data_IF_165892919180
#
_entry.id   IF_165892919180
#
_cell.length_a   1.000
_cell.length_b   1.000
_cell.length_c   1.000
_cell.angle_alpha   90.00
_cell.angle_beta   90.00
_cell.angle_gamma   90.00
#
_symmetry.space_group_name_H-M   'P 1'
#
loop_
_entity.id
_entity.type
_entity.pdbx_description
1 polymer ?
#
# COMPACT_ATOMS: atom_id res chain seq x y z
N UNK A 1 24.78 14.54 0.63
CA UNK A 1 24.58 14.81 2.37
C UNK A 1 25.40 13.28 1.95
N UNK A 2 26.66 12.80 2.64
CA UNK A 2 27.38 11.07 2.15
C UNK A 2 26.71 10.31 2.86
N UNK A 3 26.06 9.40 2.45
CA UNK A 3 25.40 7.82 3.12
C UNK A 3 25.81 7.27 4.13
N UNK A 4 24.83 7.57 4.77
CA UNK A 4 25.18 6.99 6.12
C UNK A 4 25.75 5.74 6.34
N UNK A 5 26.41 4.94 5.16
CA UNK A 5 27.23 3.88 5.25
C UNK A 5 28.72 4.06 5.57
N UNK A 6 28.80 4.89 5.32
CA UNK A 6 30.65 5.92 5.80
C UNK A 6 30.81 6.09 6.83
N UNK A 7 30.23 6.03 7.68
CA UNK A 7 30.11 7.09 9.27
C UNK A 7 29.79 5.55 10.17
N UNK A 8 31.00 6.07 11.15
CA UNK A 8 30.91 4.90 12.51
C UNK A 8 29.87 5.21 13.47
N UNK A 9 29.29 4.11 13.88
CA UNK A 9 27.82 4.77 14.72
C UNK A 9 28.45 5.49 15.97
N UNK A 10 29.70 5.65 16.44
CA UNK A 10 29.70 6.75 17.26
C UNK A 10 29.46 8.35 16.69
N UNK A 11 29.65 8.56 15.41
CA UNK A 11 29.64 9.58 14.53
C UNK A 11 28.40 9.83 14.30
N UNK A 12 26.76 8.79 14.01
CA UNK A 12 26.45 8.33 13.77
C UNK A 12 25.06 9.20 15.35
N UNK A 13 25.85 8.57 16.27
CA UNK A 13 24.95 9.32 17.62
C UNK A 13 25.32 10.65 17.91
N UNK A 14 26.83 11.11 18.01
CA UNK A 14 27.17 12.19 18.12
C UNK A 14 26.23 13.29 17.19
N UNK A 15 25.75 13.40 15.92
CA UNK A 15 24.91 14.48 15.23
C UNK A 15 22.94 13.86 15.37
N UNK A 16 22.85 12.92 16.15
CA UNK A 16 21.64 12.99 16.58
C UNK A 16 20.98 13.60 17.59
N UNK A 17 20.65 15.23 17.67
CA UNK A 17 19.92 15.88 18.35
C UNK A 17 18.97 15.74 18.42
N UNK A 18 17.86 15.27 17.66
CA UNK A 18 16.29 15.29 17.99
C UNK A 18 15.92 13.32 17.38
N UNK A 19 14.84 13.57 17.50
CA UNK A 19 14.15 12.55 17.27
C UNK A 19 13.76 12.32 15.89
N UNK A 20 13.33 13.96 15.18
CA UNK A 20 13.06 14.32 14.08
C UNK A 20 14.27 13.87 12.82
N UNK A 21 15.38 14.43 13.47
CA UNK A 21 16.72 14.43 12.67
C UNK A 21 16.87 13.03 12.57
N UNK A 22 16.80 11.96 13.52
CA UNK A 22 16.99 11.03 13.42
C UNK A 22 16.01 10.24 12.39
N UNK A 23 14.90 9.93 12.26
CA UNK A 23 14.13 9.54 11.33
C UNK A 23 14.11 10.42 9.91
N UNK A 24 14.47 11.43 9.74
CA UNK A 24 15.00 12.17 8.71
C UNK A 24 16.09 11.58 7.90
N UNK A 25 16.84 10.97 8.46
CA UNK A 25 18.18 10.36 8.26
C UNK A 25 17.98 8.78 7.96
N UNK A 26 17.41 7.89 8.72
CA UNK A 26 17.16 6.71 8.65
C UNK A 26 15.99 6.57 7.59
N UNK A 27 15.25 6.94 7.60
CA UNK A 27 13.93 6.46 6.49
C UNK A 27 14.63 6.64 4.75
N UNK A 28 14.98 7.33 4.40
CA UNK A 28 15.41 7.07 2.94
C UNK A 28 16.49 5.84 3.04
N UNK A 29 17.01 5.37 4.25
CA UNK A 29 17.84 4.48 3.57
C UNK A 29 16.81 3.25 3.83
N UNK A 30 16.36 3.29 4.90
CA UNK A 30 15.30 2.03 5.16
C UNK A 30 14.53 2.08 4.09
N UNK A 31 14.11 3.06 3.12
CA UNK A 31 13.51 2.87 2.14
C UNK A 31 13.92 2.13 0.65
N UNK A 32 14.88 2.29 0.65
CA UNK A 32 16.38 1.64 -0.30
C UNK A 32 16.05 0.42 0.24
N UNK A 33 16.61 0.16 1.06
CA UNK A 33 16.95 -1.46 1.79
C UNK A 33 15.56 -2.16 1.32
N UNK A 34 14.24 -1.57 2.19
CA UNK A 34 13.06 -2.49 1.42
C UNK A 34 12.80 -2.67 -0.37
N UNK A 35 13.24 -1.36 -0.97
CA UNK A 35 13.62 -1.69 -1.95
C UNK A 35 14.19 -2.84 -3.21
N UNK A 36 15.41 -2.58 -2.39
CA UNK A 36 16.56 -3.59 -2.50
C UNK A 36 15.98 -5.24 -2.02
N UNK A 37 15.34 -5.44 -1.30
CA UNK A 37 14.86 -6.73 -0.83
C UNK A 37 13.47 -7.05 -1.70
N UNK A 38 12.72 -6.11 -2.12
CA UNK A 38 11.44 -6.42 -2.34
C UNK A 38 11.84 -6.71 -4.30
N UNK A 39 12.90 -6.20 -5.29
CA UNK A 39 13.66 -6.27 -6.01
C UNK A 39 14.11 -7.75 -6.45
N UNK A 40 14.96 -8.03 -5.22
CA UNK A 40 16.03 -9.16 -4.98
C UNK A 40 14.39 -10.56 -5.61
N UNK A 41 13.47 -10.41 -3.86
CA UNK A 41 12.34 -11.02 -4.04
C UNK A 41 11.60 -11.15 -5.27
N UNK A 42 11.53 -10.54 -6.06
CA UNK A 42 11.11 -10.63 -7.62
C UNK A 42 11.95 -11.02 -9.22
N UNK A 43 13.31 -10.90 -8.32
CA UNK A 43 13.60 -11.49 -9.28
C UNK A 43 13.64 -13.29 -8.95
N UNK A 44 13.94 -13.37 -8.12
CA UNK A 44 13.71 -14.88 -7.83
C UNK A 44 12.55 -16.00 -7.67
N UNK A 45 11.47 -15.05 -7.40
CA UNK A 45 10.16 -15.36 -7.99
C UNK A 45 10.19 -15.34 -9.50
N UNK A 46 10.32 -14.43 -10.32
CA UNK A 46 10.65 -14.73 -11.59
C UNK A 46 11.86 -16.02 -12.23
N UNK A 47 12.72 -16.03 -11.45
CA UNK A 47 13.41 -17.17 -12.16
C UNK A 47 12.76 -18.26 -11.34
N UNK A 48 12.29 -18.83 -10.69
CA UNK A 48 11.43 -19.92 -9.95
C UNK A 48 10.42 -20.15 -11.25
N UNK A 49 9.62 -19.06 -11.42
CA UNK A 49 8.28 -19.47 -12.47
C UNK A 49 9.05 -19.65 -13.99
N UNK A 50 10.14 -18.83 -14.20
CA UNK A 50 10.69 -19.19 -15.84
C UNK A 50 11.33 -20.41 -15.64
N UNK A 51 11.88 -21.10 -14.64
CA UNK A 51 12.72 -22.43 -14.60
C UNK A 51 13.78 -22.34 -14.84
N UNK A 52 14.75 -21.10 -14.67
CA UNK A 52 16.15 -20.42 -15.34
C UNK A 52 16.08 -19.28 -14.46
N UNK A 53 17.61 -19.07 -14.16
CA UNK A 53 18.34 -17.86 -13.18
C UNK A 53 18.62 -16.74 -14.51
N UNK A 54 18.50 -15.77 -14.45
CA UNK A 54 19.23 -14.95 -15.59
C UNK A 54 20.60 -15.10 -16.18
N UNK A 55 20.59 -14.72 -17.39
CA UNK A 55 21.36 -15.64 -18.19
C UNK A 55 21.55 -17.08 -18.48
N UNK A 56 20.48 -17.55 -17.76
CA UNK A 56 20.84 -19.29 -17.38
C UNK A 56 20.13 -19.66 -18.86
N UNK A 57 20.92 -20.48 -19.79
CA UNK A 57 20.17 -21.49 -21.11
C UNK A 57 19.71 -22.81 -20.69
N UNK A 58 18.71 -23.29 -20.23
CA UNK A 58 18.17 -24.42 -20.12
C UNK A 58 16.88 -25.21 -20.81
N UNK A 59 17.04 -26.11 -21.26
CA UNK A 59 15.86 -26.67 -22.30
C UNK A 59 14.67 -26.40 -21.44
N UNK A 60 14.53 -26.45 -20.37
CA UNK A 60 12.90 -26.58 -19.51
C UNK A 60 12.52 -25.00 -19.32
N UNK A 61 13.22 -23.91 -19.62
CA UNK A 61 12.82 -22.84 -19.40
C UNK A 61 11.68 -22.98 -20.20
N UNK A 62 10.55 -21.78 -19.18
CA UNK A 62 9.05 -21.97 -19.66
C UNK A 62 8.42 -20.46 -20.34
N UNK A 63 9.55 -19.67 -20.54
CA UNK A 63 9.26 -18.28 -21.08
C UNK A 63 10.45 -17.38 -21.04
N UNK A 64 10.42 -15.85 -21.49
CA UNK A 64 11.72 -14.95 -21.68
C UNK A 64 11.41 -13.98 -20.98
N UNK A 65 12.13 -13.38 -20.60
CA UNK A 65 12.69 -12.40 -19.53
C UNK A 65 12.40 -10.96 -20.90
N UNK A 66 11.56 -9.76 -20.36
CA UNK A 66 10.86 -8.89 -21.19
C UNK A 66 11.48 -7.56 -20.84
N UNK A 67 12.82 -7.21 -20.25
CA UNK A 67 12.95 -6.15 -19.34
C UNK A 67 12.21 -5.94 -18.22
N UNK A 68 11.90 -4.92 -17.73
CA UNK A 68 11.23 -4.56 -16.20
C UNK A 68 10.91 -3.17 -16.84
N UNK A 69 9.78 -2.62 -15.80
CA UNK A 69 9.05 -0.92 -15.63
C UNK A 69 9.08 -0.76 -14.14
N UNK A 70 8.82 -0.04 -14.70
CA UNK A 70 9.34 1.04 -12.80
C UNK A 70 8.19 2.02 -12.59
N UNK A 71 7.86 1.96 -10.86
CA UNK A 71 6.21 1.66 -10.99
C UNK A 71 6.73 2.30 -9.45
N UNK A 72 5.73 2.96 -8.75
CA UNK A 72 5.52 3.60 -6.94
C UNK A 72 4.79 2.96 -6.64
N UNK A 73 5.20 2.60 -5.24
CA UNK A 73 4.25 1.47 -4.13
C UNK A 73 4.74 2.57 -2.86
N UNK A 74 3.53 3.07 -2.32
CA UNK A 74 3.77 3.47 -1.20
C UNK A 74 3.40 2.27 0.09
N UNK A 75 4.36 2.23 1.23
CA UNK A 75 4.29 1.84 1.96
C UNK A 75 4.33 2.35 3.43
N UNK A 76 3.93 1.40 4.48
CA UNK A 76 4.15 2.15 5.90
C UNK A 76 4.99 2.98 6.49
N UNK A 77 6.31 2.73 5.60
CA UNK A 77 7.56 3.60 5.96
C UNK A 77 7.86 5.10 5.03
N UNK A 78 6.82 4.68 3.89
CA UNK A 78 6.90 5.72 3.08
C UNK A 78 6.53 5.59 1.71
N UNK A 79 7.30 6.44 0.36
CA UNK A 79 7.14 5.95 -1.03
C UNK A 79 8.04 5.34 -1.24
N UNK A 80 8.30 4.38 -2.08
CA UNK A 80 8.97 3.85 -2.86
C UNK A 80 8.60 4.14 -4.58
N UNK A 81 9.40 5.38 -5.02
CA UNK A 81 9.16 5.85 -6.11
C UNK A 81 9.62 5.13 -7.80
N UNK A 82 10.58 4.39 -7.57
CA UNK A 82 11.18 3.85 -8.44
C UNK A 82 11.56 2.38 -8.45
N UNK A 83 10.29 1.47 -8.23
CA UNK A 83 10.20 0.08 -7.84
C UNK A 83 10.65 -0.61 -9.20
N UNK A 84 11.73 -1.89 -9.56
CA UNK A 84 12.11 -1.98 -10.66
C UNK A 84 10.89 -3.56 -10.37
N UNK A 85 10.33 -3.48 -11.61
CA UNK A 85 9.48 -4.94 -11.67
C UNK A 85 9.93 -5.62 -12.83
N UNK A 86 10.18 -6.45 -12.97
CA UNK A 86 10.58 -7.37 -14.29
C UNK A 86 9.22 -8.37 -14.83
N UNK A 87 10.08 -8.13 -15.97
CA UNK A 87 8.65 -8.35 -16.82
C UNK A 87 9.03 -10.02 -18.09
N UNK A 88 7.97 -10.93 -18.26
CA UNK A 88 8.28 -11.91 -19.23
C UNK A 88 7.44 -11.61 -20.20
N UNK A 89 8.06 -12.48 -21.45
CA UNK A 89 7.51 -12.29 -22.60
C UNK A 89 5.59 -12.62 -23.01
N UNK A 90 5.37 -14.01 -22.71
CA UNK A 90 4.31 -14.85 -22.97
C UNK A 90 3.31 -14.32 -22.27
N UNK A 91 3.26 -14.78 -20.87
CA UNK A 91 2.84 -14.49 -19.75
C UNK A 91 2.80 -12.79 -19.01
N UNK A 92 2.33 -12.11 -18.59
CA UNK A 92 2.56 -11.42 -17.56
C UNK A 92 2.60 -11.54 -15.91
N UNK A 93 4.30 -11.42 -15.99
CA UNK A 93 4.54 -11.66 -14.37
C UNK A 93 3.73 -10.65 -13.32
N UNK A 94 3.53 -11.41 -12.63
CA UNK A 94 2.81 -10.95 -10.92
C UNK A 94 3.41 -11.24 -9.52
N UNK A 95 4.29 -10.60 -9.39
CA UNK A 95 4.84 -10.24 -7.68
C UNK A 95 3.60 -10.76 -7.30
N UNK A 96 3.98 -12.01 -6.24
CA UNK A 96 2.84 -12.91 -4.88
C UNK A 96 2.32 -11.32 -4.32
N UNK A 97 3.61 -10.88 -4.15
CA UNK A 97 3.10 -9.64 -2.80
C UNK A 97 2.58 -8.23 -3.13
N UNK A 98 2.43 -8.19 -4.69
CA UNK A 98 1.66 -6.78 -5.15
C UNK A 98 0.41 -7.09 -5.80
N UNK A 99 -0.13 -6.55 -5.31
CA UNK A 99 -1.86 -6.56 -6.29
C UNK A 99 -1.76 -5.79 -7.63
N UNK A 100 -2.32 -5.99 -8.79
CA UNK A 100 -2.38 -5.26 -9.91
C UNK A 100 -2.75 -4.21 -9.80
N UNK A 101 -2.41 -3.19 -9.96
CA UNK A 101 -2.69 -1.50 -9.87
C UNK A 101 -2.58 -1.00 -8.94
N UNK A 102 -2.35 -1.69 -7.68
CA UNK A 102 -1.80 -0.96 -6.04
C UNK A 102 -1.03 -0.62 -6.11
N UNK A 103 -1.25 0.65 -5.59
CA UNK A 103 -0.09 2.01 -5.60
C UNK A 103 -0.10 1.85 -4.48
N UNK A 104 -0.71 1.20 -3.10
CA UNK A 104 -0.70 1.33 -1.02
C UNK A 104 -0.48 -0.40 -1.40
N UNK A 105 0.39 -0.38 -0.15
CA UNK A 105 0.45 -1.78 0.40
C UNK A 105 -1.01 -1.57 0.64
N UNK A 106 -1.59 -3.19 1.57
CA UNK A 106 -2.46 -3.44 2.04
C UNK A 106 -2.88 -2.67 3.80
N UNK A 107 -2.04 -2.63 4.63
CA UNK A 107 -2.06 -1.91 5.80
C UNK A 107 -2.44 -0.46 5.49
N UNK A 108 -1.46 0.15 4.51
CA UNK A 108 -1.69 1.50 4.15
C UNK A 108 -3.39 1.35 4.31
N UNK A 109 -3.72 0.99 3.00
CA UNK A 109 -5.01 0.80 2.83
C UNK A 109 -6.34 0.69 3.93
N UNK A 110 -5.81 -0.46 4.59
CA UNK A 110 -6.73 -0.86 5.59
C UNK A 110 -6.42 -0.16 6.94
N UNK A 111 -5.18 0.88 7.09
CA UNK A 111 -5.32 2.18 8.14
C UNK A 111 -6.44 3.33 8.15
N UNK A 112 -6.00 3.69 6.73
CA UNK A 112 -7.09 4.50 6.28
C UNK A 112 -8.71 4.77 6.06
N UNK A 113 -8.56 3.11 5.31
CA UNK A 113 -10.23 2.48 5.56
C UNK A 113 -10.87 2.89 6.99
N UNK A 114 -10.11 2.15 8.24
CA UNK A 114 -9.93 2.33 9.67
C UNK A 114 -10.32 3.62 9.66
N UNK A 115 -9.77 4.54 9.54
CA UNK A 115 -9.65 6.13 9.75
C UNK A 115 -10.70 6.12 9.68
N UNK A 116 -11.47 6.49 8.25
CA UNK A 116 -12.64 7.09 7.51
C UNK A 116 -13.99 6.28 8.65
N UNK A 117 -13.70 5.05 8.46
CA UNK A 117 -15.20 4.46 9.30
C UNK A 117 -15.06 4.76 10.56
N UNK A 118 -13.87 5.21 11.28
CA UNK A 118 -13.72 6.12 13.20
C UNK A 118 -14.90 7.46 12.88
N UNK A 119 -15.22 7.85 11.45
CA UNK A 119 -15.67 9.52 11.90
C UNK A 119 -14.60 10.27 10.33
N UNK A 120 -13.19 10.14 10.24
CA UNK A 120 -12.49 11.27 9.56
C UNK A 120 -13.59 11.02 8.25
N UNK A 121 -13.23 12.80 8.10
CA UNK A 121 -14.08 12.84 6.67
C UNK A 121 -12.53 12.40 5.72
N UNK A 122 -12.85 12.90 4.54
CA UNK A 122 -12.00 12.12 3.16
C UNK A 122 -10.94 12.93 3.08
N UNK A 123 -11.28 14.45 3.84
CA UNK A 123 -9.93 15.46 3.70
C UNK A 123 -8.86 14.91 4.59
N UNK A 124 -9.72 14.81 5.89
CA UNK A 124 -8.87 14.25 6.84
C UNK A 124 -7.84 12.71 7.45
N UNK A 125 -8.79 12.20 6.44
CA UNK A 125 -7.83 10.93 5.89
C UNK A 125 -6.33 11.37 5.25
N UNK A 126 -6.99 12.09 3.97
CA UNK A 126 -5.97 12.21 3.22
C UNK A 126 -4.87 12.57 3.52
N UNK A 127 -5.36 13.45 5.14
CA UNK A 127 -3.87 14.51 5.66
C UNK A 127 -3.30 13.40 6.49
N UNK A 128 -4.13 12.94 7.46
CA UNK A 128 -3.68 11.44 8.11
C UNK A 128 -2.80 10.50 7.27
N UNK A 129 -3.11 10.02 5.92
CA UNK A 129 -2.51 9.73 4.63
C UNK A 129 -1.23 10.13 4.29
N UNK A 130 -0.48 11.45 4.39
CA UNK A 130 0.33 12.28 4.02
C UNK A 130 1.45 12.20 5.36
N UNK A 131 0.60 12.54 6.31
CA UNK A 131 1.73 12.30 7.67
C UNK A 131 2.19 11.07 8.19
N UNK A 132 1.71 9.89 7.70
CA UNK A 132 2.09 8.36 7.66
C UNK A 132 3.02 8.38 6.78
N UNK A 133 3.04 8.24 5.69
CA UNK A 133 3.49 7.80 4.53
C UNK A 133 3.99 9.12 3.78
N UNK A 134 4.11 10.32 4.18
CA UNK A 134 4.63 11.64 3.29
C UNK A 134 4.71 11.71 1.74
N UNK A 135 3.56 11.11 1.42
CA UNK A 135 2.88 11.27 0.14
C UNK A 135 1.35 11.80 0.55
N UNK A 136 0.97 12.86 -0.36
CA UNK A 136 -0.22 13.59 -0.47
C UNK A 136 -1.04 12.62 -1.34
N UNK A 137 -2.22 12.35 -0.26
CA UNK A 137 -3.35 11.63 -0.76
C UNK A 137 -4.80 12.61 -1.51
N UNK A 138 -5.20 12.11 -2.78
CA UNK A 138 -6.42 13.39 -2.87
C UNK A 138 -7.52 12.65 -1.96
N UNK A 139 -8.37 13.54 -1.63
CA UNK A 139 -9.46 12.65 -0.91
C UNK A 139 -10.59 11.96 -2.13
N UNK A 140 -10.52 11.99 -3.30
CA UNK A 140 -10.79 11.10 -4.24
C UNK A 140 -10.41 9.90 -4.07
N UNK A 141 -9.18 9.66 -3.64
CA UNK A 141 -8.51 8.12 -3.66
C UNK A 141 -9.17 7.65 -2.24
N UNK A 142 -9.36 8.74 -1.07
CA UNK A 142 -10.36 8.02 0.02
C UNK A 142 -11.31 7.63 -0.04
N UNK A 143 -12.13 8.60 -1.15
CA UNK A 143 -13.33 7.92 -1.59
C UNK A 143 -13.71 6.78 -1.99
N UNK A 144 -12.83 6.50 -3.31
CA UNK A 144 -12.95 5.01 -3.80
C UNK A 144 -12.27 3.65 -2.97
N UNK A 145 -11.60 4.09 -1.99
CA UNK A 145 -11.45 2.87 -0.84
C UNK A 145 -12.87 2.90 -0.04
N UNK A 146 -13.16 3.95 0.54
CA UNK A 146 -14.74 3.63 1.24
C UNK A 146 -15.73 3.25 0.08
N UNK A 147 -15.59 3.22 -1.08
CA UNK A 147 -16.59 2.66 -1.82
C UNK A 147 -16.55 1.00 -2.33
N UNK A 148 -15.14 0.54 -1.63
CA UNK A 148 -14.96 -0.61 -1.71
C UNK A 148 -15.84 -0.90 -0.77
N UNK A 149 -15.68 -0.82 0.44
CA UNK A 149 -17.10 -0.95 0.95
C UNK A 149 -18.67 -1.42 1.33
N UNK A 150 -18.79 -0.39 0.20
CA UNK A 150 -20.33 -0.28 -0.02
C UNK A 150 -20.86 -1.35 -0.41
N UNK A 151 -20.06 -2.55 -1.17
CA UNK A 151 -20.74 -4.34 -1.57
C UNK A 151 -20.75 -4.82 -0.27
N UNK A 152 -20.25 -4.91 0.70
CA UNK A 152 -20.13 -5.49 1.73
C UNK A 152 -21.26 -4.93 2.85
N UNK A 153 -21.23 -3.42 3.12
CA UNK A 153 -22.90 -2.68 3.87
C UNK A 153 -24.01 -3.41 2.96
N UNK A 154 -23.78 -2.94 1.63
CA UNK A 154 -25.00 -3.76 1.05
C UNK A 154 -25.00 -5.50 1.15
N UNK A 155 -24.49 -6.25 1.20
CA UNK A 155 -24.44 -7.64 1.63
C UNK A 155 -24.63 -7.82 3.20
N UNK A 156 -24.57 -7.09 3.76
CA UNK A 156 -25.09 -6.77 5.80
C UNK A 156 -26.57 -6.86 5.55
N UNK A 157 -26.38 -5.18 4.93
CA UNK A 157 -28.43 -5.12 4.95
C UNK A 157 -28.95 -6.17 4.43
N UNK A 158 -28.58 -7.09 3.53
CA UNK A 158 -29.58 -7.98 2.67
C UNK A 158 -29.33 -9.10 3.22
N UNK A 159 -28.88 -9.62 4.29
CA UNK A 159 -28.55 -10.30 4.73
C UNK A 159 -29.76 -11.28 5.88
N UNK A 160 -30.25 -12.20 5.64
CA UNK A 160 -31.32 -12.68 6.31
C UNK A 160 -30.97 -12.90 7.65
N UNK A 161 -31.83 -12.35 8.73
CA UNK A 161 -32.11 -12.46 10.22
C UNK A 161 -32.64 -13.81 10.26
N UNK A 162 -31.60 -14.91 11.10
CA UNK A 162 -32.56 -16.56 10.88
C UNK A 162 -32.26 -17.13 12.05
N UNK A 163 -32.17 -15.97 13.29
CA UNK A 163 -32.42 -16.25 14.42
C UNK A 163 -33.75 -15.29 14.99
N UNK A 164 -34.21 -16.55 15.96
CA UNK A 164 -35.44 -16.05 16.36
C UNK A 164 -35.51 -14.89 17.92
N UNK A 165 -35.66 -13.70 17.35
CA UNK A 165 -35.93 -12.56 18.29
C UNK A 165 -37.13 -12.52 18.71
N UNK A 166 -37.08 -12.40 20.41
CA UNK A 166 -38.16 -11.73 21.69
C UNK A 166 -38.54 -10.78 21.60
N UNK A 167 -37.62 -10.07 21.21
CA UNK A 167 -37.67 -8.50 21.49
C UNK A 167 -36.96 -7.74 20.37
N UNK A 168 -37.35 -6.81 19.60
CA UNK A 168 -37.27 -6.16 18.97
C UNK A 168 -37.50 -4.60 19.15
N UNK A 169 -35.89 -3.99 19.32
CA UNK A 169 -35.45 -2.22 19.81
C UNK A 169 -35.54 -1.58 18.85
N UNK A 170 -36.82 -0.57 18.31
CA UNK A 170 -35.93 0.17 17.39
C UNK A 170 -35.96 1.94 17.91
N UNK A 171 -34.44 1.92 17.31
CA UNK A 171 -34.65 3.45 17.82
C UNK A 171 -34.16 4.66 16.56
N UNK A 172 -34.68 5.95 16.94
CA UNK A 172 -34.95 6.52 15.41
C UNK A 172 -33.59 7.27 15.74
N UNK A 173 -32.46 7.06 15.03
CA UNK A 173 -31.89 8.76 14.82
C UNK A 173 -32.20 9.65 13.45
N UNK A 174 -31.86 10.93 14.10
CA UNK A 174 -31.91 12.33 13.12
C UNK A 174 -30.79 12.39 12.45
N UNK A 175 -30.46 12.09 11.08
CA UNK A 175 -29.38 12.30 9.72
C UNK A 175 -29.28 13.54 9.71
N UNK A 176 -28.75 14.62 8.99
CA UNK A 176 -28.46 15.91 8.36
C UNK A 176 -28.11 14.95 7.31
N UNK A 177 -28.98 15.09 5.79
CA UNK A 177 -29.06 14.75 4.96
C UNK A 177 -29.44 15.88 4.18
N UNK A 178 -27.86 16.11 3.21
CA UNK A 178 -28.01 16.99 2.24
C UNK A 178 -28.71 16.26 0.94
N UNK A 179 -29.70 17.27 0.70
CA UNK A 179 -30.37 16.60 -0.60
C UNK A 179 -29.64 17.33 -1.62
N UNK A 180 -29.34 17.15 -2.42
CA UNK A 180 -29.19 17.86 -3.62
C UNK A 180 -30.23 18.15 -4.23
N UNK A 181 -30.73 19.03 -3.73
CA UNK A 181 -32.17 19.88 -4.36
C UNK A 181 -31.97 19.90 -5.90
N UNK A 182 -32.38 19.08 -7.03
CA UNK A 182 -33.10 19.47 -8.38
C UNK A 182 -33.99 21.06 -8.04
N UNK A 183 -33.71 22.07 -8.36
CA UNK A 183 -34.51 23.29 -8.90
C UNK A 183 -35.07 22.98 -10.17
#
# INVERSE_FOLDING_TARGET
VPALTDRTPAQRWSEVRDEASLWGDLRPELLEAVKTILEATMEDELAAELVAARYERTPWRTDLRNGSYHRSLVTELGAITDLTVPRRRLVPYRPSFLRRAARRTRVVDAVLRRAFLRGLSTRETAALAETLTGVPLSAASVSRLAAALDARVTAFHRRPVTFRARYLLLDGLWVSVRSSGRA
#
